data_IF_712518348695
#
_entry.id   IF_712518348695
#
_cell.length_a   1.000
_cell.length_b   1.000
_cell.length_c   1.000
_cell.angle_alpha   90.00
_cell.angle_beta   90.00
_cell.angle_gamma   90.00
#
_symmetry.space_group_name_H-M   'P 1'
#
loop_
_entity.id
_entity.type
_entity.pdbx_description
1 polymer ?
#
# COMPACT_ATOMS: atom_id res chain seq x y z
N UNK A 1 -15.87 -0.23 5.15
CA UNK A 1 -14.43 -0.12 4.87
C UNK A 1 -13.61 -1.53 6.13
N UNK A 2 -12.53 -1.38 5.24
CA UNK A 2 -11.72 -2.64 5.70
C UNK A 2 -10.64 -2.15 5.83
N UNK A 3 -9.66 -2.47 7.31
CA UNK A 3 -8.90 -1.73 7.61
C UNK A 3 -7.97 -3.16 7.20
N UNK A 4 -6.45 -3.09 6.34
CA UNK A 4 -5.20 -4.75 6.87
C UNK A 4 -4.02 -3.95 7.33
N UNK A 5 -3.86 -4.32 8.77
CA UNK A 5 -2.57 -4.38 8.89
C UNK A 5 -1.45 -5.18 8.42
N UNK A 6 -0.34 -4.41 8.08
CA UNK A 6 0.73 -4.52 7.10
C UNK A 6 1.81 -4.71 7.83
N UNK A 7 2.38 -5.84 8.40
CA UNK A 7 3.61 -5.71 9.01
C UNK A 7 5.07 -6.39 8.13
N UNK A 8 4.89 -6.93 7.34
CA UNK A 8 5.91 -7.01 6.64
C UNK A 8 5.85 -7.03 5.06
N UNK A 9 6.74 -6.72 3.70
CA UNK A 9 6.71 -6.53 2.56
C UNK A 9 5.69 -7.65 1.74
N UNK A 10 5.58 -9.09 2.54
CA UNK A 10 5.85 -9.92 1.80
C UNK A 10 3.87 -10.41 1.98
N UNK A 11 3.24 -9.37 2.53
CA UNK A 11 1.97 -9.09 2.83
C UNK A 11 1.25 -8.40 2.17
N UNK A 12 1.61 -7.57 1.11
CA UNK A 12 1.35 -6.40 0.36
C UNK A 12 1.12 -7.30 -1.34
N UNK A 13 1.59 -8.64 -1.71
CA UNK A 13 1.03 -8.40 -3.19
C UNK A 13 -0.20 -9.15 -3.07
N UNK A 14 -0.97 -9.87 -2.14
CA UNK A 14 -2.10 -10.78 -1.68
C UNK A 14 -2.74 -9.28 -1.96
N UNK A 15 -2.64 -8.24 -1.12
CA UNK A 15 -3.35 -7.18 -0.94
C UNK A 15 -3.71 -6.62 -2.02
N UNK A 16 -2.44 -6.51 -2.43
CA UNK A 16 -2.67 -5.60 -3.95
C UNK A 16 -2.83 -5.88 -5.32
N UNK A 17 -2.98 -7.30 -4.67
CA UNK A 17 -3.89 -7.86 -6.11
C UNK A 17 -5.34 -7.68 -5.84
N UNK A 18 -5.71 -8.08 -4.43
CA UNK A 18 -7.23 -8.14 -3.70
C UNK A 18 -7.86 -6.41 -4.29
N UNK A 19 -6.99 -5.39 -3.64
CA UNK A 19 -7.83 -3.96 -4.05
C UNK A 19 -7.54 -4.29 -5.72
N UNK A 20 -7.04 -4.11 -6.61
CA UNK A 20 -7.30 -4.18 -7.85
C UNK A 20 -8.21 -4.93 -8.30
N UNK A 21 -8.68 -6.37 -8.03
CA UNK A 21 -9.81 -6.56 -8.32
C UNK A 21 -11.11 -6.53 -7.85
N UNK A 22 -10.74 -5.95 -6.81
CA UNK A 22 -11.95 -4.82 -6.14
C UNK A 22 -12.54 -4.16 -6.93
N UNK A 23 -11.95 -3.09 -7.47
CA UNK A 23 -11.89 -2.36 -8.49
C UNK A 23 -12.14 -2.46 -10.07
N UNK A 24 -12.34 -4.45 -10.24
CA UNK A 24 -12.13 -4.26 -11.22
C UNK A 24 -11.26 -4.02 -12.34
N UNK A 25 -9.92 -3.92 -11.92
CA UNK A 25 -8.66 -3.64 -13.18
C UNK A 25 -8.31 -4.79 -13.34
N UNK A 26 -8.15 -4.68 -14.75
CA UNK A 26 -6.76 -5.69 -15.02
C UNK A 26 -5.36 -5.16 -14.81
N UNK A 27 -4.40 -5.70 -15.19
CA UNK A 27 -2.95 -5.69 -14.75
C UNK A 27 -2.90 -3.95 -15.94
N UNK A 28 -3.41 -4.50 -16.92
CA UNK A 28 -2.85 -3.78 -18.22
C UNK A 28 -4.15 -2.57 -17.53
N UNK A 29 -4.73 -2.10 -17.33
CA UNK A 29 -5.94 -1.07 -17.28
C UNK A 29 -5.16 -0.13 -15.70
N UNK A 30 -4.82 -0.81 -14.50
CA UNK A 30 -3.88 -0.16 -13.67
C UNK A 30 -2.82 0.75 -14.12
N UNK A 31 -1.92 -0.25 -14.98
CA UNK A 31 -0.60 0.28 -16.00
C UNK A 31 -0.77 1.06 -16.22
N UNK A 32 -1.98 1.28 -17.12
CA UNK A 32 -2.26 2.19 -17.98
C UNK A 32 -2.66 3.79 -17.03
N UNK A 33 -3.48 3.61 -16.21
CA UNK A 33 -3.61 4.39 -15.23
C UNK A 33 -2.51 5.13 -14.52
N UNK A 34 -1.80 3.98 -14.03
CA UNK A 34 0.25 4.53 -13.84
C UNK A 34 0.70 4.86 -14.22
N UNK A 35 0.90 5.16 -15.74
CA UNK A 35 1.46 5.56 -17.00
C UNK A 35 2.67 5.03 -17.21
N UNK A 36 2.61 3.62 -16.51
CA UNK A 36 3.82 2.52 -16.74
C UNK A 36 3.46 1.10 -17.65
N UNK A 37 4.30 0.24 -17.81
CA UNK A 37 4.23 -0.66 -18.40
C UNK A 37 2.97 -1.95 -17.59
N UNK A 38 2.52 -2.76 -18.23
CA UNK A 38 2.20 -3.71 -17.42
C UNK A 38 3.05 -4.86 -16.81
N UNK A 39 3.81 -4.92 -17.62
CA UNK A 39 5.13 -5.93 -17.46
C UNK A 39 6.05 -4.71 -15.75
N UNK A 40 5.98 -3.66 -15.35
CA UNK A 40 6.21 -3.10 -14.59
C UNK A 40 5.14 -2.94 -13.36
N UNK A 41 3.76 -2.85 -13.84
CA UNK A 41 2.82 -3.28 -12.74
C UNK A 41 2.75 -4.74 -12.27
N UNK A 42 3.00 -5.83 -12.89
CA UNK A 42 3.24 -6.87 -12.35
C UNK A 42 4.22 -7.50 -11.41
N UNK A 43 5.14 -6.78 -11.73
CA UNK A 43 6.69 -6.98 -11.27
C UNK A 43 6.50 -6.11 -9.58
N UNK A 44 5.67 -4.89 -9.96
CA UNK A 44 5.70 -4.02 -8.45
C UNK A 44 4.60 -5.23 -7.86
N UNK A 45 3.62 -5.59 -8.41
CA UNK A 45 2.48 -6.25 -7.57
C UNK A 45 3.37 -7.72 -6.71
N UNK A 46 4.26 -8.10 -7.84
CA UNK A 46 4.91 -9.15 -7.20
C UNK A 46 5.56 -9.03 -5.72
N UNK A 47 6.35 -8.29 -6.39
CA UNK A 47 7.56 -8.06 -5.49
C UNK A 47 7.56 -6.31 -4.97
N UNK A 48 6.44 -6.09 -4.29
CA UNK A 48 6.35 -4.67 -3.78
C UNK A 48 7.83 -4.43 -3.10
N UNK A 49 8.58 -5.08 -2.46
CA UNK A 49 9.48 -4.40 -1.70
C UNK A 49 10.86 -3.61 -2.67
N UNK A 50 10.65 -4.34 -3.71
CA UNK A 50 11.90 -4.14 -4.60
C UNK A 50 11.24 -2.43 -5.38
N UNK A 51 10.15 -2.10 -5.12
CA UNK A 51 9.99 -0.83 -5.89
C UNK A 51 9.74 0.20 -4.58
N UNK A 52 10.24 1.64 -5.54
CA UNK A 52 10.19 2.58 -4.70
C UNK A 52 8.69 2.96 -3.87
N UNK A 53 8.97 3.59 -2.92
CA UNK A 53 8.07 4.02 -2.13
C UNK A 53 6.78 4.71 -2.74
N UNK A 54 7.35 5.85 -4.07
CA UNK A 54 6.69 6.66 -4.62
C UNK A 54 6.06 6.07 -5.37
N UNK A 55 6.45 5.03 -6.33
CA UNK A 55 5.76 4.54 -7.56
C UNK A 55 4.62 3.51 -6.58
N UNK A 56 4.77 2.52 -5.19
CA UNK A 56 3.92 2.30 -4.56
C UNK A 56 2.75 3.33 -3.91
N UNK A 57 3.31 4.06 -4.01
CA UNK A 57 1.72 5.34 -3.46
C UNK A 57 0.95 5.88 -4.54
N UNK A 58 1.29 5.83 -5.95
CA UNK A 58 0.84 5.87 -7.03
C UNK A 58 0.20 4.94 -7.42
N UNK A 59 0.35 3.33 -7.29
CA UNK A 59 -0.48 2.09 -7.37
C UNK A 59 -1.72 2.25 -6.13
N UNK A 60 -1.27 2.75 -4.92
CA UNK A 60 -2.06 2.69 -3.81
C UNK A 60 -3.08 3.52 -4.88
N UNK A 61 -2.96 5.00 -5.07
CA UNK A 61 -3.85 5.96 -5.29
C UNK A 61 -4.91 5.34 -6.57
N UNK A 62 -4.61 4.78 -7.41
CA UNK A 62 -4.84 4.46 -8.92
C UNK A 62 -6.01 3.43 -8.12
N UNK A 63 -5.49 2.14 -6.91
CA UNK A 63 -6.77 1.26 -6.97
C UNK A 63 -7.38 1.84 -5.36
N UNK A 64 -7.57 3.36 -5.47
CA UNK A 64 -8.57 3.99 -4.12
C UNK A 64 -8.28 3.82 -3.06
N UNK A 65 -6.76 3.21 -2.88
CA UNK A 65 -6.49 2.80 -1.25
C UNK A 65 -5.33 3.58 -0.86
N UNK A 66 -5.84 4.13 1.24
CA UNK A 66 -5.22 4.93 1.24
C UNK A 66 -4.07 4.23 2.24
N UNK A 67 -2.94 4.67 2.56
CA UNK A 67 -2.25 3.85 3.39
C UNK A 67 -1.82 5.07 4.61
N UNK A 68 -2.41 4.08 5.74
CA UNK A 68 -2.05 4.57 7.33
C UNK A 68 -1.63 4.12 7.88
N UNK A 69 -0.45 4.51 8.28
CA UNK A 69 0.41 4.63 9.67
C UNK A 69 -0.27 4.93 11.07
N UNK A 70 -0.73 3.48 11.73
CA UNK A 70 -1.03 3.51 13.09
C UNK A 70 0.38 2.73 14.32
N UNK A 71 0.25 3.62 15.04
CA UNK A 71 0.96 2.82 16.12
C UNK A 71 -0.25 2.71 17.28
N UNK A 72 -0.01 1.41 17.53
CA UNK A 72 -0.57 0.94 18.74
C UNK A 72 -0.68 1.31 20.24
N UNK A 73 -1.27 1.78 20.86
CA UNK A 73 -1.31 2.83 22.14
C UNK A 73 -1.42 1.69 23.56
N UNK A 74 -1.44 0.49 22.95
CA UNK A 74 -1.79 -0.64 23.87
C UNK A 74 -1.19 0.22 25.28
N UNK A 75 0.00 0.23 25.30
CA UNK A 75 0.40 0.93 26.56
C UNK A 75 0.07 2.25 26.83
N UNK A 76 -0.33 2.42 26.30
CA UNK A 76 -0.25 3.24 26.47
C UNK A 76 0.26 3.99 27.07
N UNK A 77 1.04 3.88 28.00
CA UNK A 77 1.65 4.57 28.70
C UNK A 77 2.05 5.98 28.14
N UNK A 78 1.56 6.05 27.88
CA UNK A 78 2.13 6.64 27.87
C UNK A 78 2.05 7.71 26.94
N UNK A 79 2.61 7.17 27.52
CA UNK A 79 2.32 8.40 26.96
C UNK A 79 2.57 9.36 26.42
N UNK A 80 2.65 9.81 26.84
CA UNK A 80 2.88 10.32 26.01
C UNK A 80 2.90 10.85 25.17
N UNK A 81 3.02 11.15 25.47
CA UNK A 81 3.20 11.60 25.30
C UNK A 81 3.32 12.11 24.03
N UNK A 82 3.91 12.32 24.23
CA UNK A 82 3.86 12.43 23.29
C UNK A 82 4.26 13.24 22.59
N UNK A 83 4.35 13.22 22.29
CA UNK A 83 5.21 13.86 21.15
C UNK A 83 4.93 14.38 20.54
N UNK A 84 5.00 14.28 19.98
CA UNK A 84 4.76 14.10 19.04
C UNK A 84 5.89 14.03 17.89
N UNK A 85 6.37 14.12 17.39
CA UNK A 85 6.95 13.85 17.54
C UNK A 85 7.11 14.01 16.00
N UNK A 86 6.97 14.32 15.39
CA UNK A 86 7.37 14.51 14.60
C UNK A 86 8.08 14.00 14.20
N UNK A 87 8.37 13.83 13.03
CA UNK A 87 9.97 13.28 12.68
C UNK A 87 10.08 14.19 11.49
#
# INVERSE_FOLDING_TARGET
>A
MSNFTVRTAEQLPQLLQAFRKEMGLTQAEAALRMGVSQQTLSALERNPARVSVDKLMRLLSVLGVELVLHKPTAQSRSTASSSPQVW
#
